data_IF_274813587946
#
_entry.id   IF_274813587946
#
_cell.length_a   1.000
_cell.length_b   1.000
_cell.length_c   1.000
_cell.angle_alpha   90.00
_cell.angle_beta   90.00
_cell.angle_gamma   90.00
#
_symmetry.space_group_name_H-M   'P 1'
#
loop_
_entity.id
_entity.type
_entity.pdbx_description
1 polymer ?
#
# COMPACT_ATOMS: atom_id res chain seq x y z
N UNK A 1 45.44 -104.79 38.10
CA UNK A 1 43.88 -104.10 37.62
C UNK A 1 43.53 -103.13 39.00
N UNK A 2 44.21 -102.03 38.37
CA UNK A 2 43.95 -100.97 40.12
C UNK A 2 43.66 -99.67 39.11
N UNK A 3 42.28 -99.34 39.74
CA UNK A 3 41.61 -97.88 39.50
C UNK A 3 42.21 -96.75 39.97
N UNK A 4 42.44 -95.73 38.58
CA UNK A 4 42.93 -94.43 38.54
C UNK A 4 41.41 -93.55 39.25
N UNK A 5 41.44 -92.97 40.32
CA UNK A 5 40.14 -91.61 40.73
C UNK A 5 41.18 -90.57 39.77
N UNK A 6 39.77 -89.97 39.04
CA UNK A 6 39.36 -88.28 38.63
C UNK A 6 39.00 -87.80 39.75
N UNK A 7 39.71 -86.90 39.89
CA UNK A 7 39.42 -85.52 40.35
C UNK A 7 38.67 -84.27 39.85
N UNK A 8 37.64 -83.88 39.71
CA UNK A 8 36.89 -83.12 39.61
C UNK A 8 37.16 -81.42 40.35
N UNK A 9 37.86 -80.61 39.38
CA UNK A 9 38.20 -79.04 39.36
C UNK A 9 36.78 -78.40 39.00
N UNK A 10 35.61 -77.94 39.77
CA UNK A 10 34.99 -77.14 39.63
C UNK A 10 35.29 -75.85 39.56
N UNK A 11 34.88 -75.12 38.21
CA UNK A 11 35.13 -73.77 37.64
C UNK A 11 33.87 -72.74 38.56
N UNK A 12 33.98 -72.00 39.11
CA UNK A 12 33.09 -70.93 39.34
C UNK A 12 32.64 -69.79 38.29
N UNK A 13 31.81 -69.61 37.30
CA UNK A 13 31.94 -68.20 36.97
C UNK A 13 31.53 -67.07 37.66
N UNK A 14 32.96 -66.16 37.43
CA UNK A 14 32.65 -64.67 37.71
C UNK A 14 31.56 -64.19 37.12
N UNK A 15 30.50 -63.98 37.51
CA UNK A 15 29.48 -62.79 37.24
C UNK A 15 30.13 -61.37 37.34
N UNK A 16 30.57 -60.50 35.87
CA UNK A 16 30.66 -59.40 36.04
C UNK A 16 29.54 -58.93 35.97
N UNK A 17 28.64 -58.31 36.73
CA UNK A 17 27.50 -57.23 36.57
C UNK A 17 28.13 -55.91 35.74
N UNK A 18 27.90 -56.13 34.55
CA UNK A 18 27.99 -54.39 34.45
C UNK A 18 26.32 -53.45 34.20
N UNK A 19 26.69 -52.96 35.27
CA UNK A 19 25.98 -51.33 35.04
C UNK A 19 25.94 -51.08 33.93
N UNK A 20 24.68 -50.76 33.29
CA UNK A 20 24.34 -50.07 31.93
C UNK A 20 23.81 -48.62 32.47
N UNK A 21 24.66 -47.57 32.73
CA UNK A 21 23.87 -46.18 33.05
C UNK A 21 23.30 -46.07 31.95
N UNK A 22 21.52 -46.10 31.79
CA UNK A 22 20.76 -45.62 30.98
C UNK A 22 20.51 -43.90 31.35
N UNK A 23 21.23 -43.04 31.01
CA UNK A 23 21.00 -41.48 30.56
C UNK A 23 19.90 -41.07 29.51
N UNK A 24 19.03 -40.82 30.58
CA UNK A 24 17.74 -40.63 29.85
C UNK A 24 18.14 -39.03 29.15
N UNK A 25 17.95 -39.15 27.22
CA UNK A 25 18.32 -37.89 26.91
C UNK A 25 16.79 -37.07 27.19
N UNK A 26 17.19 -36.27 27.18
CA UNK A 26 16.16 -35.18 27.76
C UNK A 26 16.22 -34.17 26.35
N UNK A 27 15.37 -34.43 25.63
CA UNK A 27 15.43 -33.08 24.53
C UNK A 27 15.67 -31.81 25.16
N UNK A 28 16.83 -30.95 24.41
CA UNK A 28 17.06 -29.85 24.51
C UNK A 28 15.67 -28.73 24.01
N UNK A 29 15.23 -28.11 24.93
CA UNK A 29 13.96 -27.16 24.23
C UNK A 29 14.97 -26.04 22.75
N UNK A 30 14.24 -26.49 21.85
CA UNK A 30 14.59 -26.26 20.76
C UNK A 30 13.99 -24.78 20.44
N UNK A 31 14.85 -23.67 20.68
CA UNK A 31 14.55 -22.97 20.70
C UNK A 31 14.10 -22.40 19.40
N UNK A 32 12.69 -22.07 19.21
CA UNK A 32 12.27 -21.73 17.88
C UNK A 32 13.14 -20.73 17.22
N UNK A 33 14.11 -20.44 16.22
CA UNK A 33 14.72 -19.02 15.91
C UNK A 33 13.14 -18.38 15.29
N UNK A 34 13.06 -16.64 15.88
CA UNK A 34 12.03 -16.28 15.44
C UNK A 34 11.81 -16.18 13.41
N UNK A 35 11.03 -15.88 12.95
CA UNK A 35 10.99 -16.33 11.34
C UNK A 35 12.20 -14.64 10.90
N UNK A 36 12.52 -15.27 10.05
CA UNK A 36 13.34 -14.04 9.56
C UNK A 36 12.73 -13.20 8.62
N UNK A 37 12.69 -11.55 9.85
CA UNK A 37 11.53 -10.69 9.01
C UNK A 37 12.18 -10.58 7.28
N UNK A 38 10.48 -10.23 6.91
CA UNK A 38 10.50 -9.81 5.25
C UNK A 38 10.46 -8.48 5.26
N UNK A 39 11.99 -7.85 4.16
CA UNK A 39 12.37 -6.46 4.02
C UNK A 39 11.69 -5.67 3.03
N UNK A 40 11.15 -4.58 3.74
CA UNK A 40 10.00 -3.74 2.82
C UNK A 40 10.61 -2.44 2.66
N UNK A 41 11.11 -1.79 1.71
CA UNK A 41 11.24 -0.56 1.49
C UNK A 41 9.82 0.84 1.08
N UNK A 42 9.81 1.58 2.20
CA UNK A 42 8.74 2.25 1.58
C UNK A 42 9.10 3.55 1.63
N UNK A 43 9.10 4.48 0.41
CA UNK A 43 9.85 5.35 -0.22
C UNK A 43 8.97 6.70 0.10
N UNK A 44 8.75 7.93 1.54
CA UNK A 44 8.23 8.55 1.38
C UNK A 44 8.90 9.83 0.46
N UNK A 45 8.42 10.46 -0.36
CA UNK A 45 8.57 11.76 -1.04
C UNK A 45 8.95 12.72 -0.29
N UNK A 46 9.38 13.72 -1.02
CA UNK A 46 9.59 14.90 -0.92
C UNK A 46 8.63 15.83 0.05
N UNK A 47 8.25 16.62 1.07
CA UNK A 47 7.46 17.84 1.11
C UNK A 47 6.77 18.36 -0.10
N UNK A 48 5.69 18.40 -0.12
CA UNK A 48 4.48 19.26 -1.35
C UNK A 48 3.63 20.22 -1.10
N UNK A 49 2.23 19.55 -1.32
CA UNK A 49 1.13 20.28 -1.02
C UNK A 49 1.05 21.04 0.42
N UNK A 50 -0.14 21.69 0.80
CA UNK A 50 -0.21 22.42 1.84
C UNK A 50 -0.50 20.85 3.00
N UNK A 51 -0.31 21.77 4.19
CA UNK A 51 -0.39 21.39 5.82
C UNK A 51 -1.84 20.30 5.86
N UNK A 52 -1.37 18.83 6.05
CA UNK A 52 -2.28 17.81 6.33
C UNK A 52 -2.92 16.83 4.15
N UNK A 53 -2.09 17.57 3.49
CA UNK A 53 -2.09 17.07 2.44
C UNK A 53 -0.79 16.89 1.48
N UNK A 54 -0.93 15.52 1.11
CA UNK A 54 0.30 14.64 0.35
C UNK A 54 1.12 14.41 1.87
N UNK A 55 1.24 14.43 3.17
CA UNK A 55 2.03 14.17 3.94
C UNK A 55 2.64 13.01 3.89
N UNK A 56 3.48 12.75 3.18
CA UNK A 56 4.21 11.28 2.90
C UNK A 56 5.11 11.02 3.89
N UNK A 57 5.91 11.94 3.92
CA UNK A 57 6.70 11.36 5.65
C UNK A 57 5.84 10.92 7.05
N UNK A 58 4.87 12.21 7.16
CA UNK A 58 3.77 11.30 8.50
C UNK A 58 3.15 9.97 8.08
N UNK A 59 2.22 10.05 7.30
CA UNK A 59 1.74 8.39 6.60
C UNK A 59 2.48 7.45 6.53
N UNK A 60 3.46 7.14 5.65
CA UNK A 60 4.62 6.43 5.83
C UNK A 60 5.44 6.25 7.27
N UNK A 61 5.17 6.69 8.17
CA UNK A 61 5.79 6.95 9.77
C UNK A 61 4.52 5.89 10.09
N UNK A 62 2.90 6.08 10.06
CA UNK A 62 1.88 5.50 10.41
C UNK A 62 1.43 4.37 10.01
N UNK A 63 1.78 4.07 8.48
CA UNK A 63 2.04 2.55 7.84
C UNK A 63 3.35 1.73 8.67
N UNK A 64 4.28 1.97 8.54
CA UNK A 64 5.40 1.75 8.71
C UNK A 64 5.21 1.24 10.39
N UNK A 65 5.13 2.12 10.97
CA UNK A 65 4.36 1.77 12.68
C UNK A 65 3.34 0.64 13.23
N UNK A 66 2.53 0.48 12.27
CA UNK A 66 1.55 -1.10 11.93
C UNK A 66 2.36 -1.86 11.37
N UNK A 67 2.90 -1.86 10.73
CA UNK A 67 3.32 -3.24 10.12
C UNK A 67 3.95 -3.42 10.94
N UNK A 68 5.44 -2.69 11.36
CA UNK A 68 6.84 -2.99 12.05
C UNK A 68 6.20 -3.51 13.79
N UNK A 69 5.58 -3.10 14.26
CA UNK A 69 4.97 -2.82 16.21
C UNK A 69 3.73 -3.56 16.66
N UNK A 70 2.68 -3.30 15.28
CA UNK A 70 1.23 -3.67 15.74
C UNK A 70 0.90 -5.11 14.64
N UNK A 71 1.45 -5.78 14.00
CA UNK A 71 0.73 -6.10 13.04
C UNK A 71 0.87 -7.68 12.95
N UNK A 72 1.89 -7.89 13.89
CA UNK A 72 2.51 -9.31 14.69
C UNK A 72 3.00 -10.34 13.54
N UNK A 73 3.10 -9.68 12.14
CA UNK A 73 3.93 -10.32 10.82
C UNK A 73 5.27 -10.33 11.04
N UNK A 74 6.14 -11.06 10.27
CA UNK A 74 7.67 -11.46 10.08
C UNK A 74 7.94 -9.94 9.20
N UNK A 75 7.44 -8.80 9.28
CA UNK A 75 8.13 -7.78 8.19
C UNK A 75 9.02 -6.81 9.14
N UNK A 76 9.78 -6.06 8.26
CA UNK A 76 10.90 -5.16 8.62
C UNK A 76 10.76 -4.14 7.24
N UNK A 77 9.44 -3.04 7.86
CA UNK A 77 9.42 -1.58 6.76
C UNK A 77 10.56 -1.13 7.43
N UNK A 78 11.57 -0.58 5.84
CA UNK A 78 12.44 0.48 6.33
C UNK A 78 11.62 1.83 5.22
N UNK A 79 11.55 2.76 6.33
CA UNK A 79 11.12 4.13 6.07
C UNK A 79 12.32 4.79 5.23
N UNK A 80 12.50 5.02 4.07
CA UNK A 80 13.58 6.29 3.29
C UNK A 80 12.26 7.17 3.14
N UNK A 81 12.89 8.62 3.56
CA UNK A 81 11.94 9.67 3.38
C UNK A 81 12.98 10.46 2.48
N UNK A 82 12.39 12.21 2.11
CA UNK A 82 12.70 12.59 1.18
C UNK A 82 13.17 12.07 -0.08
N UNK A 83 11.97 11.10 -0.86
CA UNK A 83 12.21 10.64 -2.26
C UNK A 83 13.58 9.61 -2.21
N UNK A 84 14.10 9.71 -3.54
CA UNK A 84 15.21 8.11 -3.59
C UNK A 84 16.24 8.54 -2.88
N UNK A 85 16.48 7.02 -2.48
CA UNK A 85 17.25 6.96 -1.23
C UNK A 85 18.55 7.36 -2.14
N UNK A 86 19.87 7.77 -1.43
CA UNK A 86 20.82 8.53 -1.53
C UNK A 86 22.28 6.93 -1.40
N UNK A 87 21.63 6.03 -0.88
CA UNK A 87 22.31 5.08 -0.48
C UNK A 87 21.37 3.43 -1.51
N UNK A 88 21.55 3.36 -2.27
CA UNK A 88 20.59 2.33 -2.89
C UNK A 88 20.69 0.65 -2.03
N UNK A 89 21.70 0.21 -1.32
CA UNK A 89 21.94 -0.64 -0.20
C UNK A 89 21.01 -0.76 0.35
N UNK A 90 19.90 0.13 0.77
CA UNK A 90 18.56 -0.44 0.85
C UNK A 90 17.33 -0.79 0.37
N UNK A 91 18.27 -0.96 -1.05
CA UNK A 91 17.39 -2.27 -1.62
C UNK A 91 17.89 -3.60 -1.47
N UNK A 92 18.73 -3.63 -0.60
CA UNK A 92 19.40 -5.48 -0.56
C UNK A 92 18.29 -6.52 0.21
N UNK A 93 18.34 -7.20 -0.30
CA UNK A 93 17.94 -8.20 -0.02
C UNK A 93 15.37 -7.96 0.59
N UNK A 94 15.44 -6.81 0.23
CA UNK A 94 13.91 -6.36 -0.06
C UNK A 94 13.37 -7.05 -0.82
N UNK A 95 11.96 -7.70 -0.20
CA UNK A 95 10.64 -8.18 -1.10
C UNK A 95 10.14 -7.46 -1.63
N UNK A 96 9.65 -5.71 -1.31
CA UNK A 96 9.06 -5.02 -2.04
C UNK A 96 9.63 -3.78 -1.76
N UNK A 97 9.05 -2.68 -2.66
CA UNK A 97 9.69 -1.36 -2.76
C UNK A 97 8.14 -0.41 -3.08
N UNK A 98 7.55 0.07 -2.11
CA UNK A 98 6.35 0.99 -1.79
C UNK A 98 7.07 2.32 -2.02
N UNK A 99 6.17 2.98 -3.01
CA UNK A 99 6.60 4.47 -3.39
C UNK A 99 4.93 5.36 -3.27
N UNK A 100 5.37 6.20 -2.05
CA UNK A 100 4.09 6.87 -1.40
C UNK A 100 4.57 8.59 -1.86
N UNK A 101 4.65 9.21 -3.07
CA UNK A 101 5.18 10.52 -3.35
C UNK A 101 4.43 11.18 -4.10
N UNK A 102 4.98 12.28 -4.64
CA UNK A 102 4.55 13.10 -6.01
C UNK A 102 4.67 12.03 -7.01
N UNK A 103 4.23 12.56 -8.06
CA UNK A 103 4.14 11.47 -9.48
C UNK A 103 4.41 12.51 -10.49
N UNK A 104 4.22 12.49 -11.77
CA UNK A 104 4.39 12.97 -13.18
C UNK A 104 6.42 12.64 -12.95
N UNK A 105 6.88 14.29 -13.91
CA UNK A 105 8.03 14.37 -13.76
C UNK A 105 9.01 14.68 -13.08
N UNK A 106 8.19 14.35 -11.49
CA UNK A 106 8.71 14.53 -10.14
C UNK A 106 8.48 13.18 -9.32
N UNK A 107 8.16 11.68 -10.39
CA UNK A 107 7.96 10.74 -9.24
C UNK A 107 9.14 10.33 -9.12
N UNK A 108 9.71 9.67 -7.75
CA UNK A 108 10.74 9.40 -7.29
C UNK A 108 11.61 8.17 -8.26
N UNK A 109 11.15 7.59 -8.86
CA UNK A 109 11.54 6.32 -10.06
C UNK A 109 11.28 7.29 -10.86
N UNK A 110 11.31 7.67 -11.59
CA UNK A 110 12.02 9.16 -12.56
C UNK A 110 13.24 9.40 -12.20
N UNK A 111 14.24 8.71 -13.39
CA UNK A 111 15.38 9.36 -13.54
C UNK A 111 15.95 7.68 -12.23
N UNK A 112 15.50 6.79 -12.08
CA UNK A 112 16.07 5.49 -12.11
C UNK A 112 15.44 3.99 -12.30
N UNK A 113 14.83 4.08 -13.55
CA UNK A 113 13.63 3.13 -13.99
C UNK A 113 14.62 1.74 -14.21
N UNK A 114 15.56 2.31 -14.57
CA UNK A 114 16.32 0.96 -14.90
C UNK A 114 16.63 -0.06 -13.26
N UNK A 115 17.14 0.90 -12.19
CA UNK A 115 17.02 0.13 -11.03
C UNK A 115 16.18 -0.63 -10.89
N UNK A 116 14.90 0.15 -10.67
CA UNK A 116 13.37 -0.10 -10.66
C UNK A 116 13.08 -1.45 -11.14
N UNK A 117 13.73 -1.49 -12.75
CA UNK A 117 12.98 -2.57 -13.41
C UNK A 117 13.88 -3.88 -13.18
N UNK A 118 15.42 -3.78 -12.38
CA UNK A 118 16.09 -4.62 -12.41
C UNK A 118 15.72 -4.83 -10.85
N UNK A 119 15.25 -4.52 -10.05
CA UNK A 119 14.49 -5.05 -8.86
C UNK A 119 12.82 -5.86 -8.98
N UNK A 120 12.13 -5.35 -10.06
CA UNK A 120 11.50 -5.80 -10.15
C UNK A 120 11.25 -7.41 -11.08
N UNK A 121 12.49 -7.33 -11.79
CA UNK A 121 13.01 -8.22 -12.26
C UNK A 121 13.36 -9.74 -11.29
N UNK A 122 13.84 -9.48 -10.77
CA UNK A 122 14.26 -10.32 -9.50
C UNK A 122 12.95 -10.24 -8.85
N UNK A 123 12.09 -9.99 -8.54
CA UNK A 123 10.58 -10.15 -8.27
C UNK A 123 10.40 -9.99 -6.81
N UNK A 124 10.93 -8.87 -6.74
CA UNK A 124 10.41 -7.58 -5.57
C UNK A 124 9.29 -7.26 -6.33
N UNK A 125 8.25 -6.34 -5.46
CA UNK A 125 7.04 -6.35 -5.67
C UNK A 125 7.19 -4.85 -5.49
N UNK A 126 6.14 -4.16 -6.54
CA UNK A 126 6.21 -2.63 -6.32
C UNK A 126 5.10 -2.62 -6.75
N UNK A 127 4.85 -1.22 -5.38
CA UNK A 127 3.51 -0.53 -5.42
C UNK A 127 3.67 0.87 -5.43
N UNK A 128 2.86 1.20 -6.22
CA UNK A 128 2.61 2.71 -6.20
C UNK A 128 1.17 3.85 -5.35
N UNK A 129 1.28 4.87 -4.51
CA UNK A 129 0.21 5.12 -3.98
C UNK A 129 0.24 6.75 -4.25
N UNK A 130 -1.28 7.45 -5.04
CA UNK A 130 -1.65 8.45 -4.78
C UNK A 130 -1.12 9.28 -5.90
N UNK A 131 -0.58 10.03 -6.08
CA UNK A 131 -0.09 10.75 -6.91
C UNK A 131 1.18 10.05 -7.32
N UNK A 132 1.98 8.89 -7.14
CA UNK A 132 2.68 7.96 -7.26
C UNK A 132 2.17 6.74 -8.37
N UNK A 133 0.97 6.56 -8.49
CA UNK A 133 0.46 5.94 -9.35
C UNK A 133 0.83 7.03 -11.00
N UNK A 134 1.21 8.72 -11.21
CA UNK A 134 0.94 9.69 -12.24
C UNK A 134 2.63 9.46 -12.76
N UNK A 135 2.69 9.46 -14.11
CA UNK A 135 3.55 9.30 -15.16
C UNK A 135 3.59 10.23 -16.36
N UNK A 136 5.13 10.89 -16.68
CA UNK A 136 4.54 11.15 -17.86
C UNK A 136 4.46 9.78 -18.75
N UNK A 137 3.46 9.82 -19.97
CA UNK A 137 3.68 8.64 -20.71
C UNK A 137 4.95 8.01 -21.73
N UNK A 138 5.30 8.66 -22.45
CA UNK A 138 6.63 8.23 -23.14
C UNK A 138 7.50 8.46 -22.16
N UNK A 139 7.74 8.83 -20.68
CA UNK A 139 8.88 8.83 -19.95
C UNK A 139 8.72 7.44 -18.98
N UNK A 140 7.19 6.60 -18.28
CA UNK A 140 7.41 5.60 -17.53
C UNK A 140 6.26 5.28 -17.98
N UNK A 141 5.47 5.20 -18.79
CA UNK A 141 4.08 4.82 -18.51
C UNK A 141 4.64 3.18 -18.87
N UNK A 142 5.07 2.65 -19.98
CA UNK A 142 5.58 1.65 -20.35
C UNK A 142 6.12 0.47 -19.31
N UNK A 143 6.97 1.09 -18.57
CA UNK A 143 7.40 0.42 -17.24
C UNK A 143 6.10 0.19 -15.85
N UNK A 144 5.61 1.41 -15.97
CA UNK A 144 4.48 1.69 -14.80
C UNK A 144 3.50 -0.12 -14.46
N UNK A 145 3.30 0.18 -16.71
CA UNK A 145 2.16 -0.65 -16.78
C UNK A 145 2.43 -2.45 -16.75
N UNK A 146 4.16 -2.63 -16.93
CA UNK A 146 4.77 -3.89 -16.24
C UNK A 146 5.14 -4.18 -15.00
N UNK A 147 5.12 -2.83 -13.91
CA UNK A 147 5.75 -3.02 -12.95
C UNK A 147 4.29 -3.23 -11.95
N UNK A 148 3.02 -2.36 -12.23
CA UNK A 148 1.60 -2.28 -11.68
C UNK A 148 0.71 -2.31 -12.08
N UNK A 149 0.61 -2.62 -13.63
CA UNK A 149 -0.65 -2.69 -14.15
C UNK A 149 -1.18 -2.02 -14.73
N UNK A 150 -0.96 -0.35 -14.85
CA UNK A 150 -1.76 0.90 -15.27
C UNK A 150 -0.85 2.00 -14.53
N UNK A 151 -1.62 3.24 -14.75
CA UNK A 151 -1.03 4.10 -14.28
C UNK A 151 -1.76 5.59 -14.65
N UNK A 152 -1.88 6.64 -14.06
CA UNK A 152 -2.22 7.75 -14.32
C UNK A 152 -1.76 8.24 -15.47
N UNK A 153 -2.21 8.46 -16.79
CA UNK A 153 -1.82 9.13 -17.67
C UNK A 153 -2.73 10.64 -17.89
N UNK A 154 -1.41 12.40 -17.62
CA UNK A 154 -2.59 13.78 -17.90
C UNK A 154 -2.84 14.01 -18.98
N UNK A 155 -3.98 14.26 -18.98
CA UNK A 155 -4.98 14.32 -20.26
C UNK A 155 -5.72 13.50 -20.41
N UNK A 156 -5.53 11.98 -20.08
CA UNK A 156 -6.30 11.23 -20.45
C UNK A 156 -7.40 10.64 -19.00
N UNK A 157 -6.41 10.50 -17.36
CA UNK A 157 -7.20 10.24 -16.32
C UNK A 157 -7.38 12.00 -16.24
N UNK A 158 -8.25 11.19 -14.65
CA UNK A 158 -9.07 12.42 -14.19
C UNK A 158 -9.03 12.10 -12.29
N UNK A 159 -9.05 13.30 -11.74
CA UNK A 159 -8.54 13.43 -10.67
C UNK A 159 -9.61 14.41 -9.78
N UNK A 160 -10.63 13.95 -9.76
CA UNK A 160 -11.54 15.10 -8.76
C UNK A 160 -11.18 14.47 -7.24
N UNK A 161 -11.90 15.31 -6.08
CA UNK A 161 -12.05 14.80 -4.61
C UNK A 161 -13.46 14.91 -4.69
N UNK A 162 -13.93 13.32 -4.22
CA UNK A 162 -15.18 12.61 -4.01
C UNK A 162 -15.29 12.03 -2.88
N UNK A 163 -16.94 11.92 -2.32
CA UNK A 163 -17.19 10.91 -1.19
C UNK A 163 -17.51 9.30 -1.88
N UNK A 164 -16.43 8.38 -2.11
CA UNK A 164 -16.14 7.41 -2.32
C UNK A 164 -17.10 6.57 -1.89
N UNK A 165 -17.75 5.79 -1.99
CA UNK A 165 -17.92 4.57 -1.03
C UNK A 165 -17.13 3.30 -1.18
N UNK A 166 -16.37 2.97 -1.15
CA UNK A 166 -15.48 2.20 -1.28
C UNK A 166 -15.76 0.52 -0.81
N UNK A 167 -15.27 -0.18 -1.99
CA UNK A 167 -15.38 -1.75 -1.81
C UNK A 167 -14.34 -2.36 -2.14
N UNK A 168 -14.18 -2.96 -1.07
CA UNK A 168 -13.09 -4.04 -1.22
C UNK A 168 -13.27 -5.21 -2.11
N UNK A 169 -12.37 -5.83 -2.60
CA UNK A 169 -12.73 -7.25 -3.47
C UNK A 169 -12.26 -8.55 -2.22
N UNK A 170 -13.35 -8.51 -1.93
CA UNK A 170 -13.62 -10.14 -0.89
C UNK A 170 -13.33 -11.00 -1.30
N UNK A 171 -13.18 -11.95 -2.49
CA UNK A 171 -12.45 -12.97 -2.80
C UNK A 171 -10.69 -12.87 -2.90
N UNK A 172 -9.99 -11.58 -2.52
CA UNK A 172 -8.62 -11.29 -3.23
C UNK A 172 -8.12 -11.04 -1.47
N UNK A 173 -6.47 -12.03 -1.44
CA UNK A 173 -6.28 -11.17 0.09
C UNK A 173 -6.32 -10.16 0.64
N UNK A 174 -6.37 -9.57 -0.59
CA UNK A 174 -5.98 -7.31 -0.07
C UNK A 174 -7.06 -7.00 0.50
N UNK A 175 -8.48 -7.84 0.39
CA UNK A 175 -9.97 -7.42 0.42
C UNK A 175 -9.90 -7.91 2.04
N UNK A 176 -9.30 -9.15 2.81
CA UNK A 176 -9.28 -9.79 3.99
C UNK A 176 -9.77 -8.92 5.40
N UNK A 177 -10.94 -8.93 5.86
CA UNK A 177 -11.25 -7.75 6.94
C UNK A 177 -11.92 -6.41 6.98
N UNK A 178 -11.40 -6.01 5.24
CA UNK A 178 -12.15 -4.67 5.17
C UNK A 178 -13.30 -4.18 4.82
N UNK A 179 -13.94 -3.70 5.79
CA UNK A 179 -15.53 -3.28 5.45
C UNK A 179 -15.57 -2.27 4.71
N UNK A 180 -16.89 -2.35 3.74
CA UNK A 180 -17.19 -0.91 3.06
C UNK A 180 -17.16 0.42 4.10
N UNK A 181 -16.51 1.17 3.29
CA UNK A 181 -16.03 2.29 3.98
C UNK A 181 -16.42 3.83 3.10
N UNK A 182 -16.71 4.67 3.67
CA UNK A 182 -16.92 5.92 2.49
C UNK A 182 -15.82 7.15 3.30
N UNK A 183 -15.11 7.52 1.98
CA UNK A 183 -14.15 8.35 2.32
C UNK A 183 -13.89 9.48 1.40
N UNK A 184 -14.47 11.06 1.62
CA UNK A 184 -13.16 11.44 1.13
C UNK A 184 -12.07 11.83 0.68
N UNK A 185 -11.55 11.99 -0.44
CA UNK A 185 -10.35 11.73 -0.54
C UNK A 185 -10.13 12.28 -2.49
N UNK A 186 -9.01 12.39 -2.99
CA UNK A 186 -8.62 12.71 -4.42
C UNK A 186 -8.47 11.80 -5.46
N UNK A 187 -9.32 11.13 -5.36
CA UNK A 187 -9.83 9.69 -6.15
C UNK A 187 -9.88 9.28 -7.37
N UNK A 188 -8.27 9.15 -8.03
CA UNK A 188 -8.31 8.89 -9.65
C UNK A 188 -8.78 8.34 -10.47
N UNK A 189 -9.78 8.28 -11.32
CA UNK A 189 -10.38 7.02 -11.92
C UNK A 189 -10.23 7.63 -13.67
N UNK A 190 -10.42 6.75 -14.32
CA UNK A 190 -10.26 6.62 -15.89
C UNK A 190 -8.84 6.38 -16.36
N UNK A 191 -8.19 5.64 -15.38
CA UNK A 191 -6.79 4.97 -15.59
C UNK A 191 -6.41 4.21 -16.87
N UNK A 192 -5.24 4.37 -16.91
CA UNK A 192 -4.44 3.86 -18.38
C UNK A 192 -4.35 2.28 -18.07
N UNK A 193 -5.00 1.36 -18.55
CA UNK A 193 -4.91 -0.15 -18.53
C UNK A 193 -4.49 -0.59 -19.70
N UNK A 194 -3.53 -1.93 -19.47
CA UNK A 194 -4.12 -2.68 -21.39
C UNK A 194 -5.13 -2.92 -21.25
N UNK A 195 -5.52 -3.51 -22.65
CA UNK A 195 -6.88 -3.78 -22.94
C UNK A 195 -6.15 -5.17 -23.85
N UNK A 196 -6.18 -6.62 -23.70
CA UNK A 196 -7.40 -6.85 -22.21
C UNK A 196 -6.80 -6.56 -20.84
N UNK A 197 -7.18 -6.30 -19.59
CA UNK A 197 -6.29 -5.86 -18.59
C UNK A 197 -5.62 -7.18 -17.53
N UNK A 198 -4.37 -6.55 -17.42
CA UNK A 198 -3.74 -7.67 -16.87
C UNK A 198 -3.31 -7.54 -15.04
N UNK A 199 -4.62 -7.12 -14.80
CA UNK A 199 -4.86 -6.61 -13.23
C UNK A 199 -5.99 -7.05 -12.61
N UNK A 200 -6.41 -7.64 -11.86
CA UNK A 200 -7.34 -7.21 -10.44
C UNK A 200 -7.96 -6.15 -10.24
N UNK A 201 -8.95 -5.87 -9.53
CA UNK A 201 -9.64 -4.32 -9.01
C UNK A 201 -9.36 -5.07 -7.63
N UNK A 202 -8.73 -4.43 -6.53
CA UNK A 202 -8.47 -4.59 -5.56
C UNK A 202 -9.64 -3.65 -4.56
N UNK A 203 -9.95 -2.64 -4.69
CA UNK A 203 -11.12 -1.37 -4.17
C UNK A 203 -11.58 -0.77 -5.77
N UNK A 204 -12.85 -0.52 -5.55
CA UNK A 204 -13.49 0.16 -6.20
C UNK A 204 -14.91 1.28 -5.69
N UNK A 205 -14.78 2.10 -6.36
CA UNK A 205 -16.45 2.76 -6.29
C UNK A 205 -16.34 3.54 -7.39
N UNK A 206 -17.92 3.84 -7.19
CA UNK A 206 -18.92 4.20 -8.34
C UNK A 206 -18.93 6.12 -8.55
N UNK A 207 -17.94 6.50 -9.16
CA UNK A 207 -18.45 8.42 -9.43
C UNK A 207 -19.40 8.95 -9.53
N UNK A 208 -20.39 9.74 -9.63
CA UNK A 208 -21.74 10.44 -9.54
C UNK A 208 -21.39 11.62 -9.61
N UNK A 209 -21.93 12.77 -10.72
CA UNK A 209 -21.81 14.32 -10.06
C UNK A 209 -22.24 14.69 -9.13
N UNK A 210 -23.18 13.87 -8.57
CA UNK A 210 -23.79 14.29 -7.05
C UNK A 210 -22.88 14.45 -5.98
N UNK A 211 -21.72 13.25 -6.35
CA UNK A 211 -20.61 13.31 -4.83
C UNK A 211 -19.54 13.82 -4.69
N UNK A 212 -19.05 14.44 -6.38
CA UNK A 212 -18.04 15.36 -6.90
C UNK A 212 -18.22 16.44 -5.52
N UNK A 213 -16.57 16.80 -4.77
CA UNK A 213 -16.34 17.75 -4.29
C UNK A 213 -15.70 18.94 -4.89
N UNK A 214 -14.95 18.54 -6.04
CA UNK A 214 -13.93 19.51 -6.56
C UNK A 214 -13.00 18.87 -7.70
N UNK A 215 -12.88 19.38 -8.60
CA UNK A 215 -12.92 18.98 -9.61
C UNK A 215 -11.06 19.63 -10.00
N UNK A 216 -10.31 18.52 -9.80
CA UNK A 216 -8.89 18.96 -10.50
C UNK A 216 -8.25 19.35 -11.70
N UNK A 217 -8.25 17.53 -11.88
CA UNK A 217 -8.27 17.32 -13.48
C UNK A 217 -9.29 16.90 -14.13
N UNK A 218 -10.06 17.26 -15.18
CA UNK A 218 -11.25 17.05 -15.81
C UNK A 218 -11.20 16.58 -17.08
N UNK A 219 -11.11 16.07 -18.20
CA UNK A 219 -11.73 16.35 -19.69
C UNK A 219 -13.08 15.67 -20.41
N UNK A 220 -13.04 15.42 -21.14
CA UNK A 220 -14.75 14.96 -21.78
C UNK A 220 -14.43 13.64 -21.78
N UNK A 221 -13.39 12.86 -21.81
CA UNK A 221 -13.69 11.71 -21.75
C UNK A 221 -13.72 10.80 -19.98
N UNK A 222 -14.13 11.84 -19.20
CA UNK A 222 -14.55 11.70 -17.76
C UNK A 222 -16.39 11.09 -17.86
N UNK A 223 -17.04 12.06 -18.06
CA UNK A 223 -18.38 11.82 -18.28
C UNK A 223 -18.88 10.45 -18.55
N UNK A 224 -18.16 10.09 -19.62
CA UNK A 224 -19.01 8.55 -19.81
C UNK A 224 -18.72 7.89 -18.69
N UNK A 225 -17.49 7.47 -18.09
CA UNK A 225 -17.07 6.97 -17.08
C UNK A 225 -18.18 7.09 -16.04
N UNK A 226 -19.00 7.66 -15.64
CA UNK A 226 -19.61 8.50 -14.51
C UNK A 226 -20.67 7.24 -14.60
N UNK A 227 -21.51 6.91 -13.43
CA UNK A 227 -21.83 6.01 -13.04
C UNK A 227 -21.79 4.39 -12.96
N UNK A 228 -20.26 4.38 -13.48
CA UNK A 228 -19.61 2.89 -13.77
C UNK A 228 -18.60 2.46 -12.60
N UNK A 229 -18.36 1.76 -12.06
CA UNK A 229 -17.56 1.21 -11.29
C UNK A 229 -15.69 1.73 -11.35
N UNK A 230 -15.22 2.29 -10.87
CA UNK A 230 -13.78 2.57 -11.48
C UNK A 230 -12.83 1.78 -10.19
N UNK A 231 -11.80 1.21 -10.90
CA UNK A 231 -10.42 0.69 -10.03
C UNK A 231 -9.96 1.76 -8.93
N UNK A 232 -10.00 2.02 -8.15
CA UNK A 232 -9.50 2.67 -6.86
C UNK A 232 -8.15 2.41 -6.30
N UNK A 233 -8.03 0.66 -6.29
CA UNK A 233 -7.10 -0.04 -6.37
C UNK A 233 -6.41 -1.07 -6.95
N UNK A 234 -5.69 -1.30 -7.82
CA UNK A 234 -5.51 -2.23 -8.47
C UNK A 234 -4.28 -2.87 -8.32
N UNK A 235 -4.43 -4.79 -8.46
CA UNK A 235 -2.94 -5.40 -8.42
C UNK A 235 -2.69 -6.45 -9.19
N UNK A 236 -1.38 -6.87 -9.77
CA UNK A 236 -1.28 -8.36 -10.46
C UNK A 236 -0.47 -8.96 -9.80
N UNK A 237 -0.40 -10.23 -10.37
CA UNK A 237 0.97 -11.11 -10.07
C UNK A 237 1.67 -10.90 -11.82
N UNK A 238 2.82 -10.53 -11.58
CA UNK A 238 4.40 -10.73 -12.69
C UNK A 238 4.56 -11.83 -13.23
N UNK A 239 4.48 -12.16 -14.20
CA UNK A 239 5.28 -13.51 -14.35
C UNK A 239 7.06 -13.95 -13.68
N UNK A 240 7.10 -12.54 -13.38
CA UNK A 240 8.46 -12.90 -12.68
C UNK A 240 8.72 -12.95 -11.28
N UNK A 241 7.47 -13.50 -11.16
CA UNK A 241 6.76 -13.35 -9.51
C UNK A 241 6.78 -12.66 -8.41
N UNK A 242 7.41 -11.30 -8.92
CA UNK A 242 6.89 -10.24 -8.07
C UNK A 242 5.68 -9.38 -8.05
N UNK A 243 4.71 -8.94 -7.20
CA UNK A 243 3.56 -8.10 -7.42
C UNK A 243 3.41 -6.76 -7.34
N UNK A 244 2.58 -6.36 -8.25
CA UNK A 244 2.50 -5.16 -8.98
C UNK A 244 1.33 -4.48 -8.00
N UNK A 245 1.02 -3.32 -7.50
CA UNK A 245 -0.12 -2.39 -7.02
C UNK A 245 -0.11 -0.94 -7.14
N UNK A 246 -1.42 -0.24 -8.07
CA UNK A 246 -1.41 0.92 -7.92
C UNK A 246 -2.41 1.24 -7.11
N UNK A 247 -2.67 2.59 -6.36
CA UNK A 247 -3.52 2.95 -5.51
C UNK A 247 -3.46 4.64 -5.48
N UNK A 248 -4.96 4.55 -5.97
CA UNK A 248 -5.13 6.31 -5.93
C UNK A 248 -5.41 6.97 -4.92
N UNK A 249 -6.13 6.91 -3.59
CA UNK A 249 -6.17 7.30 -2.44
C UNK A 249 -4.68 7.65 -1.68
N UNK A 250 -4.69 8.27 -0.38
CA UNK A 250 -4.17 8.71 0.35
C UNK A 250 -3.64 10.30 0.30
N UNK A 251 -4.53 10.91 -0.73
CA UNK A 251 -4.43 12.52 -0.34
C UNK A 251 -4.44 13.32 0.79
N UNK A 252 -5.47 12.97 1.68
CA UNK A 252 -5.75 13.89 2.91
C UNK A 252 -5.16 12.58 3.85
N UNK A 253 -4.35 13.69 4.74
CA UNK A 253 -3.43 12.83 6.42
C UNK A 253 -4.18 12.17 6.94
N UNK A 254 -5.62 12.61 7.31
CA UNK A 254 -6.67 12.35 8.48
C UNK A 254 -6.90 10.91 7.91
N UNK A 255 -6.95 10.73 6.35
CA UNK A 255 -8.22 9.41 5.90
C UNK A 255 -7.29 7.82 6.47
N UNK A 256 -6.04 7.99 6.96
CA UNK A 256 -5.17 7.22 7.81
C UNK A 256 -5.80 6.35 8.72
N UNK A 257 -6.06 7.50 10.03
CA UNK A 257 -7.20 7.36 11.22
C UNK A 257 -8.52 6.57 10.49
N UNK A 258 -8.53 6.03 9.39
CA UNK A 258 -10.02 5.28 9.34
C UNK A 258 -9.71 3.92 9.02
N UNK A 259 -10.20 3.21 9.82
CA UNK A 259 -9.54 1.81 9.95
C UNK A 259 -9.65 0.93 8.78
N UNK A 260 -10.62 1.01 7.93
CA UNK A 260 -10.70 -0.27 6.72
C UNK A 260 -9.86 0.38 6.42
N UNK A 261 -9.97 1.54 5.69
CA UNK A 261 -9.10 2.55 4.77
C UNK A 261 -7.83 2.26 4.79
N UNK A 262 -7.22 2.17 6.17
CA UNK A 262 -5.65 2.28 6.66
C UNK A 262 -5.71 0.55 6.62
N UNK A 263 -6.39 -0.56 6.67
CA UNK A 263 -6.39 -2.19 6.65
C UNK A 263 -6.15 -2.64 4.93
N UNK A 264 -6.86 -1.54 4.37
CA UNK A 264 -6.89 -2.39 2.44
C UNK A 264 -5.36 -1.78 2.08
N UNK A 265 -5.43 -0.75 2.59
CA UNK A 265 -3.46 -0.38 2.05
C UNK A 265 -2.38 -1.26 2.81
N UNK A 266 -2.67 -1.31 4.10
CA UNK A 266 -1.67 -2.40 4.52
C UNK A 266 -1.64 -3.99 4.35
N UNK A 267 -2.85 -4.66 4.45
CA UNK A 267 -3.21 -5.81 3.23
C UNK A 267 -2.21 -5.57 1.97
N UNK A 268 -2.87 -4.28 1.23
CA UNK A 268 -1.65 -4.67 -0.26
C UNK A 268 -0.63 -4.41 0.01
N UNK A 269 0.31 -3.88 1.12
CA UNK A 269 1.52 -3.57 1.06
C UNK A 269 2.38 -4.82 1.43
N UNK A 270 1.66 -6.04 2.55
CA UNK A 270 1.91 -7.36 2.57
C UNK A 270 2.23 -7.84 1.57
N UNK A 271 0.81 -8.39 0.72
CA UNK A 271 0.30 -8.96 -0.37
C UNK A 271 1.24 -8.75 -1.34
N UNK A 272 1.95 -7.20 -1.71
CA UNK A 272 3.35 -6.49 -2.68
C UNK A 272 4.33 -7.69 -2.04
N UNK A 273 4.94 -7.81 -1.08
CA UNK A 273 5.64 -8.22 -0.30
C UNK A 273 5.96 -9.70 -0.42
N UNK A 274 4.98 -10.21 -1.00
CA UNK A 274 4.95 -11.89 -1.60
C UNK A 274 4.10 -12.84 0.14
N UNK A 275 3.94 -11.40 0.60
CA UNK A 275 2.97 -12.58 2.16
C UNK A 275 1.99 -12.95 2.03
N UNK A 276 1.46 -13.94 3.17
CA UNK A 276 0.47 -14.07 2.79
C UNK A 276 -0.62 -12.89 4.50
N UNK A 277 -1.62 -12.18 3.59
CA UNK A 277 -2.49 -11.39 4.11
C UNK A 277 -3.17 -11.83 5.38
N UNK A 278 -3.43 -11.87 6.48
CA UNK A 278 -4.47 -12.37 7.79
C UNK A 278 -5.66 -12.74 7.27
N UNK A 279 -6.70 -13.44 7.82
CA UNK A 279 -8.16 -13.92 7.25
C UNK A 279 -8.68 -12.54 7.55
N UNK A 280 -8.19 -12.24 8.95
CA UNK A 280 -9.08 -10.96 9.67
C UNK A 280 -8.31 -9.31 8.87
N UNK A 281 -7.27 -9.34 8.00
CA UNK A 281 -6.70 -8.50 7.51
C UNK A 281 -5.57 -8.07 8.14
N UNK A 282 -4.66 -6.90 8.40
CA UNK A 282 -3.67 -6.37 9.01
C UNK A 282 -3.66 -5.82 9.88
N UNK A 283 -3.43 -6.46 11.36
CA UNK A 283 -3.58 -5.60 12.48
C UNK A 283 -2.95 -4.41 12.76
N UNK A 284 -3.93 -3.20 13.27
CA UNK A 284 -3.54 -2.02 13.54
C UNK A 284 -4.30 -1.46 14.52
N UNK A 285 -3.39 -0.44 15.29
CA UNK A 285 -4.56 -0.02 16.41
C UNK A 285 -5.02 1.39 15.98
N UNK A 286 -6.11 2.05 16.22
CA UNK A 286 -6.90 3.32 15.91
C UNK A 286 -6.01 4.03 16.82
N UNK A 287 -5.75 5.19 15.14
CA UNK A 287 -4.90 6.41 15.44
C UNK A 287 -5.73 7.56 15.59
N UNK A 288 -4.70 8.08 17.09
CA UNK A 288 -5.12 9.45 17.68
C UNK A 288 -4.88 10.62 17.10
N UNK A 289 -5.37 11.56 17.46
CA UNK A 289 -5.12 12.88 16.68
C UNK A 289 -3.64 13.45 16.69
N UNK A 290 -3.36 12.72 18.20
CA UNK A 290 -1.74 13.30 18.47
C UNK A 290 -0.80 12.38 17.27
N UNK A 291 -0.54 11.20 17.70
CA UNK A 291 -0.29 10.66 16.19
C UNK A 291 -0.31 11.30 14.38
N UNK A 292 -1.11 11.40 14.23
CA UNK A 292 -1.41 12.25 12.83
C UNK A 292 -0.84 13.50 13.06
N UNK A 293 -0.23 13.82 13.97
CA UNK A 293 0.04 15.82 14.36
C UNK A 293 1.89 15.08 14.74
N UNK A 294 2.35 13.94 14.86
CA UNK A 294 3.58 13.54 15.43
C UNK A 294 4.69 13.78 14.25
N UNK A 295 4.55 14.09 12.56
CA UNK A 295 5.95 13.92 11.94
C UNK A 295 5.61 14.70 10.47
N UNK A 296 4.78 15.78 10.49
CA UNK A 296 4.11 16.51 9.62
C UNK A 296 5.02 16.99 9.65
N UNK A 297 5.44 17.20 7.80
CA UNK A 297 6.40 18.36 7.46
C UNK A 297 6.29 19.63 7.46
N UNK A 298 7.09 20.22 7.79
CA UNK A 298 6.88 21.93 8.13
C UNK A 298 6.45 22.81 7.16
N UNK A 299 5.19 23.23 6.83
CA UNK A 299 4.42 23.69 5.95
C UNK A 299 3.91 24.88 6.34
N UNK A 300 3.94 26.04 5.56
CA UNK A 300 3.19 27.51 5.90
C UNK A 300 2.59 27.75 5.17
N UNK A 301 1.09 27.95 6.01
CA UNK A 301 0.52 27.14 7.04
C UNK A 301 0.77 26.00 7.70
N UNK A 302 0.67 25.89 9.09
CA UNK A 302 0.81 24.82 9.69
C UNK A 302 -0.95 24.23 9.68
N UNK A 303 -1.44 23.46 9.90
CA UNK A 303 -2.33 22.64 10.87
C UNK A 303 -2.40 21.56 11.17
N UNK A 304 -3.25 21.93 12.21
CA UNK A 304 -3.18 20.76 13.20
C UNK A 304 -4.05 19.76 12.39
N UNK A 305 -4.19 18.60 12.24
CA UNK A 305 -4.86 17.64 11.27
C UNK A 305 -5.85 16.81 12.40
N UNK A 306 -7.04 16.93 12.25
CA UNK A 306 -8.20 16.51 12.85
C UNK A 306 -8.33 14.99 12.88
N UNK A 307 -8.99 14.24 13.34
CA UNK A 307 -9.55 12.89 13.15
C UNK A 307 -10.41 13.01 12.16
N UNK A 308 -11.23 11.81 11.40
CA UNK A 308 -12.30 12.37 10.34
C UNK A 308 -12.94 11.92 11.23
N UNK A 309 -14.16 12.92 10.64
CA UNK A 309 -15.41 13.65 11.14
C UNK A 309 -16.83 13.40 10.00
N UNK A 310 -17.49 13.39 10.61
CA UNK A 310 -18.87 13.37 9.32
C UNK A 310 -19.29 14.76 8.66
N UNK A 311 -18.38 15.79 9.28
CA UNK A 311 -18.14 16.98 8.72
C UNK A 311 -17.61 17.27 7.37
N UNK A 312 -16.69 15.91 7.21
CA UNK A 312 -15.90 15.44 5.97
C UNK A 312 -16.51 15.62 5.02
N UNK A 313 -17.87 15.04 4.89
CA UNK A 313 -18.88 14.84 4.12
C UNK A 313 -19.77 16.00 3.74
N UNK A 314 -19.68 17.16 4.67
CA UNK A 314 -20.68 18.44 4.60
C UNK A 314 -20.51 19.39 3.16
N UNK A 315 -19.10 19.38 2.54
CA UNK A 315 -18.52 19.94 1.16
C UNK A 315 -19.78 20.08 0.38
N UNK A 316 -20.27 20.61 -0.04
CA UNK A 316 -21.19 20.87 -1.22
C UNK A 316 -20.85 20.10 -2.54
N UNK A 317 -22.15 19.79 -3.14
CA UNK A 317 -21.68 19.39 -4.77
C UNK A 317 -20.81 20.32 -5.48
N UNK A 318 -20.02 20.44 -5.93
CA UNK A 318 -18.70 20.62 -6.94
C UNK A 318 -19.71 21.15 -8.41
N UNK A 319 -20.10 22.40 -8.87
CA UNK A 319 -20.79 22.71 -9.84
C UNK A 319 -19.75 21.77 -11.19
N UNK A 320 -20.25 21.27 -11.99
CA UNK A 320 -19.96 20.84 -13.18
C UNK A 320 -19.18 21.24 -13.71
N UNK A 321 -17.49 21.22 -14.55
CA UNK A 321 -17.36 22.05 -15.30
C UNK A 321 -17.10 20.67 -16.20
N UNK A 322 -16.41 21.74 -17.09
CA UNK A 322 -15.58 20.64 -19.03
C UNK A 322 -14.37 20.84 -18.79
N UNK A 323 -13.72 20.60 -19.38
CA UNK A 323 -12.22 20.12 -19.77
C UNK A 323 -11.22 21.36 -18.99
N UNK A 324 -10.76 20.43 -18.00
CA UNK A 324 -9.81 21.26 -16.96
C UNK A 324 -8.83 20.37 -16.50
N UNK A 325 -7.38 20.74 -18.13
CA UNK A 325 -6.24 20.26 -17.72
C UNK A 325 -4.72 20.98 -17.33
N UNK A 326 -3.99 20.41 -16.98
CA UNK A 326 -2.63 20.53 -16.35
C UNK A 326 -2.81 21.75 -17.87
N UNK A 327 -2.37 23.46 -17.61
CA UNK A 327 -1.87 24.10 -18.40
C UNK A 327 -3.46 24.94 -18.89
N UNK A 328 -4.59 24.69 -18.47
CA UNK A 328 -5.63 24.67 -19.09
C UNK A 328 -6.57 25.54 -17.81
N UNK A 329 -6.22 27.45 -18.36
CA UNK A 329 -7.22 27.98 -17.28
C UNK A 329 -8.18 28.03 -17.06
N UNK A 330 -9.33 27.33 -15.54
CA UNK A 330 -10.25 27.77 -15.20
C UNK A 330 -11.02 29.04 -16.58
N UNK A 331 -11.98 27.85 -16.91
CA UNK A 331 -13.09 29.26 -17.75
C UNK A 331 -13.15 29.94 -16.28
N UNK A 332 -13.67 31.17 -16.54
CA UNK A 332 -14.02 32.41 -15.77
C UNK A 332 -15.26 31.83 -15.27
N UNK A 333 -16.20 31.79 -13.90
CA UNK A 333 -17.00 31.37 -12.92
C UNK A 333 -18.54 32.41 -14.27
N UNK A 334 -19.21 31.72 -14.75
CA UNK A 334 -20.46 32.25 -15.67
C UNK A 334 -20.87 33.27 -14.52
N UNK A 335 -21.23 34.60 -15.44
CA UNK A 335 -21.72 35.77 -14.69
C UNK A 335 -22.88 34.80 -14.60
N UNK A 336 -23.52 35.63 -12.89
CA UNK A 336 -25.15 35.34 -11.99
C UNK A 336 -25.72 35.95 -13.27
N UNK A 337 -26.96 34.94 -14.22
CA UNK A 337 -27.81 35.05 -14.85
C UNK A 337 -28.87 36.48 -13.86
N UNK A 338 -28.89 37.70 -14.93
CA UNK A 338 -29.65 38.59 -14.10
C UNK A 338 -30.70 37.76 -14.49
N UNK A 339 -31.46 38.05 -13.02
CA UNK A 339 -32.77 38.03 -12.66
C UNK A 339 -33.53 38.81 -13.37
N UNK A 340 -34.95 38.41 -14.20
CA UNK A 340 -35.73 38.75 -15.19
C UNK A 340 -36.34 40.27 -14.51
N UNK A 341 -35.80 40.96 -14.63
CA UNK A 341 -36.95 42.13 -14.43
C UNK A 341 -38.09 42.11 -14.47
N UNK A 342 -38.62 42.46 -13.28
CA UNK A 342 -39.82 42.25 -13.35
C UNK A 342 -40.76 43.46 -14.05
N UNK A 343 -41.40 42.71 -14.94
CA UNK A 343 -42.21 43.79 -15.57
C UNK A 343 -43.00 44.83 -14.92
N UNK A 344 -43.98 46.08 -15.85
CA UNK A 344 -44.27 46.85 -14.57
C UNK A 344 -46.06 46.30 -14.41
#
# INVERSE_FOLDING_TARGET
MTRASFFRVSLFPLLTAAVALVTPLCPSPSFAQAPAKTKIVLIAGVKSHPSGQHEFRAGGTLLTRALNEQSGLPVNVVLVTEGWPKDETVFDGAKAVICYADGGGKHPFVGHLDKVDALAKAGVGIMCMHYGVEVVPDQAGKEFTRWIGGYYAGGYSVNPHWDADTEAAKDHPVGRGVNPVKVNDEWYFRMRFPEPPVHSTLLKATPTRAIIKRYIHWNDGADPELGKPQSLMWGMQRPDGGRGVGFTGGHWHRNWAIDDFRKVVLNAIVWTAGLEVPEGGVKSLPITEAQLNENLDEKTPMVQVKLPSPEDFNTPTAEPVGNRGPGVKPAAPAKPATAPAKQP
#
